data_IF_702122545865
#
_entry.id   IF_702122545865
#
_cell.length_a   1.000
_cell.length_b   1.000
_cell.length_c   1.000
_cell.angle_alpha   90.00
_cell.angle_beta   90.00
_cell.angle_gamma   90.00
#
_symmetry.space_group_name_H-M   'P 1'
#
loop_
_entity.id
_entity.type
_entity.pdbx_description
1 polymer ?
#
# COMPACT_ATOMS: atom_id res chain seq x y z
N UNK A 1 -8.19 -10.87 35.14
CA UNK A 1 -7.21 -10.21 34.10
C UNK A 1 -7.91 -10.12 32.79
N UNK A 2 -8.53 -8.71 32.45
CA UNK A 2 -9.21 -8.35 31.35
C UNK A 2 -8.23 -7.15 30.84
N UNK A 3 -7.76 -7.36 29.75
CA UNK A 3 -6.46 -6.59 29.01
C UNK A 3 -7.72 -5.55 28.68
N UNK A 4 -7.08 -4.13 28.38
CA UNK A 4 -7.53 -2.68 27.75
C UNK A 4 -7.09 -2.61 26.63
N UNK A 5 -8.06 -2.69 25.29
CA UNK A 5 -7.80 -2.25 24.17
C UNK A 5 -8.78 -0.53 24.01
N UNK A 6 -7.67 0.11 24.25
CA UNK A 6 -8.37 1.90 24.43
C UNK A 6 -7.74 1.81 22.75
N UNK A 7 -9.23 1.68 22.38
CA UNK A 7 -9.53 2.85 21.21
C UNK A 7 -9.46 4.48 21.29
N UNK A 8 -8.32 4.91 20.69
CA UNK A 8 -8.07 6.19 20.84
C UNK A 8 -8.70 6.92 19.09
N UNK A 9 -9.83 6.71 19.86
CA UNK A 9 -10.86 7.98 18.56
C UNK A 9 -10.13 9.34 18.87
N UNK A 10 -9.43 9.62 17.90
CA UNK A 10 -9.01 10.82 17.45
C UNK A 10 -9.74 11.33 16.92
N UNK A 11 -11.14 12.07 17.60
CA UNK A 11 -11.81 13.75 17.60
C UNK A 11 -11.27 14.62 17.20
N UNK A 12 -11.04 15.14 15.09
CA UNK A 12 -10.47 15.85 14.93
C UNK A 12 -11.45 17.07 15.57
N UNK A 13 -10.86 17.88 15.90
CA UNK A 13 -11.80 18.77 16.97
C UNK A 13 -12.16 19.80 15.28
N UNK A 14 -13.55 19.46 14.72
CA UNK A 14 -14.06 20.70 13.89
C UNK A 14 -14.62 21.85 14.79
N UNK A 15 -13.29 22.55 14.89
CA UNK A 15 -13.85 23.94 15.82
C UNK A 15 -12.62 25.21 15.38
N UNK A 16 -13.17 25.28 14.01
CA UNK A 16 -12.25 26.62 14.03
C UNK A 16 -12.95 27.97 14.00
N UNK A 17 -12.95 28.67 15.24
CA UNK A 17 -13.54 30.08 15.13
C UNK A 17 -13.53 30.45 13.90
N UNK A 18 -14.31 30.84 13.35
CA UNK A 18 -14.38 31.55 12.07
C UNK A 18 -15.70 33.13 12.50
N UNK A 19 -15.04 33.63 13.15
CA UNK A 19 -15.56 35.14 13.21
C UNK A 19 -16.21 35.47 11.69
N UNK A 20 -17.66 36.29 11.66
CA UNK A 20 -18.14 36.60 10.22
C UNK A 20 -17.25 37.55 9.73
N UNK A 21 -16.95 37.08 8.67
CA UNK A 21 -15.61 37.74 7.94
C UNK A 21 -16.04 38.79 7.19
N UNK A 22 -16.23 39.92 7.61
CA UNK A 22 -16.56 41.30 6.95
C UNK A 22 -15.85 41.08 5.47
N UNK A 23 -16.92 41.38 4.39
CA UNK A 23 -16.51 41.60 3.04
C UNK A 23 -15.74 42.87 2.77
N UNK A 24 -15.19 43.53 3.75
CA UNK A 24 -13.81 44.29 3.59
C UNK A 24 -11.91 43.65 3.57
N UNK A 25 -12.67 42.01 4.01
CA UNK A 25 -11.27 41.88 4.06
C UNK A 25 -10.43 41.08 3.68
N UNK A 26 -10.71 41.57 2.09
CA UNK A 26 -10.65 41.05 0.45
C UNK A 26 -9.02 41.15 0.21
N UNK A 27 -8.00 41.98 1.34
CA UNK A 27 -6.76 41.88 1.68
C UNK A 27 -5.95 41.29 1.89
N UNK A 28 -6.31 40.80 2.81
CA UNK A 28 -5.28 39.15 3.00
C UNK A 28 -5.93 38.14 2.09
N UNK A 29 -7.15 38.07 1.78
CA UNK A 29 -7.16 36.84 0.06
C UNK A 29 -6.26 37.28 -0.82
N UNK A 30 -6.37 38.54 -0.81
CA UNK A 30 -5.81 39.19 -2.47
C UNK A 30 -4.42 39.00 -2.44
N UNK A 31 -3.85 38.99 -1.46
CA UNK A 31 -2.31 38.77 -0.67
C UNK A 31 -1.84 37.41 -0.91
N UNK A 32 -2.64 35.79 -0.37
CA UNK A 32 -2.73 35.09 -0.56
C UNK A 32 -2.89 34.87 -1.99
N UNK A 33 -3.63 35.28 -3.09
CA UNK A 33 -4.22 34.69 -4.32
C UNK A 33 -2.93 35.27 -5.63
N UNK A 34 -2.31 36.39 -4.73
CA UNK A 34 -1.00 37.69 -5.20
C UNK A 34 0.26 36.17 -5.26
N UNK A 35 0.17 35.45 -3.87
CA UNK A 35 1.49 34.61 -3.71
C UNK A 35 1.16 33.40 -4.55
N UNK A 36 -0.14 33.18 -5.33
CA UNK A 36 -0.06 31.87 -5.74
C UNK A 36 -0.66 32.35 -7.43
N UNK A 37 -0.24 33.37 -7.37
CA UNK A 37 -1.06 33.88 -9.05
C UNK A 37 -0.18 33.19 -9.99
N UNK A 38 0.82 32.75 -10.34
CA UNK A 38 1.62 31.95 -11.67
C UNK A 38 1.17 30.98 -11.30
N UNK A 39 0.26 30.32 -10.15
CA UNK A 39 -0.14 28.56 -10.62
C UNK A 39 -1.26 28.48 -10.55
N UNK A 40 -2.37 29.97 -10.58
CA UNK A 40 -3.51 29.81 -11.02
C UNK A 40 -3.85 30.19 -12.36
N UNK A 41 -3.76 31.55 -12.75
CA UNK A 41 -3.51 32.18 -14.05
C UNK A 41 -2.45 32.56 -15.09
N UNK A 42 -2.93 33.08 -16.09
CA UNK A 42 -2.93 33.27 -17.78
C UNK A 42 -2.32 34.34 -17.40
N UNK A 43 -1.12 34.78 -17.88
CA UNK A 43 -0.69 36.74 -18.53
C UNK A 43 -1.24 37.03 -19.74
N UNK A 44 -2.39 37.93 -19.63
CA UNK A 44 -2.28 39.00 -20.72
C UNK A 44 -3.91 39.66 -20.66
N UNK A 45 -3.86 41.21 -20.96
CA UNK A 45 -5.02 41.88 -20.56
C UNK A 45 -6.18 42.20 -21.92
N UNK A 46 -7.38 42.03 -21.13
CA UNK A 46 -8.48 42.64 -21.91
C UNK A 46 -10.00 42.75 -20.89
N UNK A 47 -11.13 43.24 -20.49
CA UNK A 47 -12.01 43.02 -20.49
C UNK A 47 -13.17 43.96 -20.58
N UNK A 48 -13.87 43.70 -20.76
CA UNK A 48 -15.40 45.12 -21.48
C UNK A 48 -16.46 44.76 -20.33
N UNK A 49 -16.77 45.84 -19.53
CA UNK A 49 -17.90 45.83 -18.58
C UNK A 49 -18.81 46.42 -19.51
N UNK A 50 -20.79 45.36 -18.86
CA UNK A 50 -21.44 45.32 -19.38
C UNK A 50 -23.01 45.14 -18.29
N UNK A 51 -23.90 46.33 -18.10
CA UNK A 51 -24.75 46.33 -17.08
C UNK A 51 -25.63 45.54 -17.79
N UNK A 52 -26.80 44.96 -16.83
CA UNK A 52 -27.47 44.06 -16.89
C UNK A 52 -29.22 44.76 -16.74
N UNK A 53 -30.05 44.43 -17.98
CA UNK A 53 -31.52 44.61 -17.27
C UNK A 53 -32.02 43.91 -16.52
N UNK A 54 -33.32 44.25 -16.00
CA UNK A 54 -33.95 44.03 -14.83
C UNK A 54 -33.99 42.48 -15.10
N UNK A 55 -34.65 41.56 -14.38
CA UNK A 55 -34.82 40.15 -14.39
C UNK A 55 -33.69 39.25 -14.91
N UNK A 56 -32.72 39.52 -15.53
CA UNK A 56 -31.78 38.85 -16.38
C UNK A 56 -30.71 38.31 -15.83
N UNK A 57 -30.29 36.86 -16.12
CA UNK A 57 -29.60 36.66 -15.70
C UNK A 57 -27.86 36.36 -16.16
N UNK A 58 -26.93 36.76 -15.77
CA UNK A 58 -25.51 36.92 -16.26
C UNK A 58 -24.74 35.82 -15.77
N UNK A 59 -24.37 34.56 -17.10
CA UNK A 59 -23.56 33.60 -16.50
C UNK A 59 -22.27 34.13 -17.06
N UNK A 60 -20.81 34.25 -16.10
CA UNK A 60 -19.55 34.50 -16.51
C UNK A 60 -18.99 32.67 -16.27
N UNK A 61 -18.26 32.38 -17.76
CA UNK A 61 -17.75 30.82 -17.38
C UNK A 61 -16.63 30.95 -17.65
N UNK A 62 -15.36 30.31 -16.66
CA UNK A 62 -14.43 30.25 -17.08
C UNK A 62 -13.68 28.77 -17.46
N UNK A 63 -13.13 28.29 -18.62
CA UNK A 63 -12.20 27.56 -18.83
C UNK A 63 -11.20 27.20 -18.33
N UNK A 64 -10.44 25.75 -18.25
CA UNK A 64 -9.31 25.48 -17.87
C UNK A 64 -8.35 23.98 -19.45
N UNK A 65 -7.44 23.97 -19.46
CA UNK A 65 -7.28 22.89 -20.71
C UNK A 65 -7.61 21.89 -20.38
N UNK A 66 -6.92 21.43 -18.20
CA UNK A 66 -7.27 20.30 -17.72
C UNK A 66 -7.57 20.57 -16.89
N UNK A 67 -7.97 19.66 -15.67
CA UNK A 67 -8.33 19.71 -14.10
C UNK A 67 -7.43 19.82 -13.34
N UNK A 68 -5.91 20.08 -14.02
CA UNK A 68 -4.87 20.19 -12.91
C UNK A 68 -3.94 21.52 -13.67
N UNK A 69 -4.46 22.35 -14.95
CA UNK A 69 -3.68 23.47 -15.74
C UNK A 69 -4.07 24.18 -14.92
N UNK A 70 -3.88 25.91 -15.48
CA UNK A 70 -3.85 27.00 -15.24
C UNK A 70 -5.65 27.45 -15.92
N UNK A 71 -5.71 28.38 -15.04
CA UNK A 71 -7.21 28.51 -15.20
C UNK A 71 -6.94 29.91 -16.78
N UNK A 72 -7.74 29.46 -17.82
CA UNK A 72 -7.74 30.44 -19.12
C UNK A 72 -8.12 31.90 -18.63
N UNK A 73 -7.41 32.70 -17.48
CA UNK A 73 -7.92 33.80 -17.09
C UNK A 73 -6.84 34.35 -16.80
N UNK A 74 -6.78 35.69 -16.65
CA UNK A 74 -5.56 36.40 -15.65
C UNK A 74 -5.60 36.63 -14.46
N UNK A 75 -5.00 37.39 -13.88
CA UNK A 75 -5.12 37.74 -12.04
C UNK A 75 -5.98 39.01 -12.12
N UNK A 76 -5.17 39.71 -13.23
CA UNK A 76 -6.57 41.74 -13.51
C UNK A 76 -7.43 41.14 -13.82
N UNK A 77 -7.66 40.59 -14.55
CA UNK A 77 -8.90 39.98 -15.35
C UNK A 77 -9.81 39.19 -14.27
N UNK A 78 -9.72 38.27 -13.06
CA UNK A 78 -10.05 38.21 -12.28
C UNK A 78 -10.45 38.75 -11.31
N UNK A 79 -9.87 39.85 -10.96
CA UNK A 79 -9.75 40.56 -9.79
C UNK A 79 -10.80 41.63 -10.73
N UNK A 80 -10.80 42.24 -11.81
CA UNK A 80 -12.18 42.99 -12.34
C UNK A 80 -13.67 42.18 -12.28
N UNK A 81 -13.23 40.97 -12.67
CA UNK A 81 -14.83 40.38 -12.64
C UNK A 81 -15.55 40.33 -10.99
N UNK A 82 -14.60 39.88 -9.90
CA UNK A 82 -14.87 39.99 -8.95
C UNK A 82 -15.07 41.34 -8.41
N UNK A 83 -14.43 42.11 -8.66
CA UNK A 83 -15.25 43.90 -7.95
C UNK A 83 -16.57 44.33 -9.15
N UNK A 84 -16.77 43.82 -10.59
CA UNK A 84 -17.70 44.55 -11.03
C UNK A 84 -18.55 43.47 -10.58
N UNK A 85 -18.53 42.39 -10.38
CA UNK A 85 -20.14 41.44 -10.25
C UNK A 85 -20.06 41.35 -8.66
N UNK A 86 -19.65 41.96 -7.40
CA UNK A 86 -19.69 41.94 -6.28
C UNK A 86 -19.29 40.34 -5.82
N UNK A 87 -18.23 40.16 -5.88
CA UNK A 87 -18.13 38.44 -5.75
C UNK A 87 -17.58 38.42 -4.31
N UNK A 88 -18.37 37.91 -3.33
CA UNK A 88 -17.95 37.27 -1.95
C UNK A 88 -16.06 36.22 -2.06
N UNK A 89 -15.35 37.10 -0.89
CA UNK A 89 -14.45 36.97 -0.56
C UNK A 89 -14.24 35.62 -0.42
N UNK A 90 -15.38 34.72 0.11
CA UNK A 90 -15.14 33.21 0.29
C UNK A 90 -14.77 32.17 -1.07
N UNK A 91 -15.62 32.52 -2.20
CA UNK A 91 -15.35 32.36 -3.17
C UNK A 91 -14.11 31.87 -3.97
N UNK A 92 -12.64 32.27 -2.86
CA UNK A 92 -11.29 32.27 -3.23
C UNK A 92 -10.48 31.30 -2.42
N UNK A 93 -11.29 30.86 -1.57
CA UNK A 93 -11.07 29.31 -0.58
C UNK A 93 -11.44 28.07 -1.66
N UNK A 94 -12.31 28.04 -2.88
CA UNK A 94 -12.76 27.45 -3.56
C UNK A 94 -11.89 27.31 -4.59
N UNK A 95 -11.57 28.01 -5.28
CA UNK A 95 -10.40 28.49 -6.22
C UNK A 95 -9.00 28.56 -5.82
N UNK A 96 -8.84 28.22 -4.67
CA UNK A 96 -7.33 27.98 -4.37
C UNK A 96 -6.77 26.66 -4.59
N UNK A 97 -7.99 25.80 -4.80
CA UNK A 97 -8.11 24.02 -4.40
C UNK A 97 -7.99 23.53 -6.08
N UNK A 98 -7.68 24.94 -7.15
CA UNK A 98 -8.40 24.78 -8.75
C UNK A 98 -6.88 25.15 -9.29
N UNK A 99 -5.73 25.48 -8.71
CA UNK A 99 -4.89 25.87 -9.34
C UNK A 99 -3.71 24.56 -10.19
N UNK A 100 -2.27 25.32 -10.85
CA UNK A 100 -2.15 24.45 -11.72
C UNK A 100 -1.20 23.10 -10.60
N UNK A 101 -1.39 21.49 -10.90
CA UNK A 101 -1.05 20.37 -9.69
C UNK A 101 -0.05 19.53 -10.76
N UNK A 102 1.11 19.07 -10.02
CA UNK A 102 1.79 17.79 -10.53
C UNK A 102 1.74 16.79 -10.14
N UNK A 103 0.80 16.93 -8.66
CA UNK A 103 -0.05 15.73 -8.13
C UNK A 103 -1.37 15.76 -7.36
N UNK A 104 -1.98 14.56 -7.32
CA UNK A 104 -3.40 14.93 -6.28
C UNK A 104 -3.41 15.75 -5.26
N UNK A 105 -3.55 16.40 -4.73
CA UNK A 105 -3.69 17.64 -3.86
C UNK A 105 -4.59 18.11 -3.69
N UNK A 106 -5.20 18.22 -2.23
CA UNK A 106 -6.38 18.58 -2.10
C UNK A 106 -7.75 18.56 -2.20
N UNK A 107 -7.31 16.61 -2.68
CA UNK A 107 -8.51 16.16 -3.29
C UNK A 107 -9.73 15.91 -2.69
N UNK A 108 -9.29 15.90 -1.54
CA UNK A 108 -10.69 16.23 0.20
C UNK A 108 -11.31 17.21 0.06
N UNK A 109 -11.03 18.42 -0.26
CA UNK A 109 -11.72 19.51 0.06
C UNK A 109 -12.64 19.95 -0.82
N UNK A 110 -14.22 19.53 -0.05
CA UNK A 110 -15.51 20.15 -0.58
C UNK A 110 -16.40 21.13 0.33
N UNK A 111 -16.32 22.21 0.04
CA UNK A 111 -17.10 23.37 0.44
C UNK A 111 -18.27 23.88 -0.01
N UNK A 112 -19.04 24.45 0.86
CA UNK A 112 -19.75 25.08 0.60
C UNK A 112 -20.39 26.37 1.83
N UNK A 113 -20.54 27.41 0.77
CA UNK A 113 -20.32 28.76 1.67
C UNK A 113 -21.89 29.70 1.32
N UNK A 114 -22.93 29.90 2.03
CA UNK A 114 -23.45 30.54 1.65
C UNK A 114 -23.51 31.86 2.79
N UNK A 115 -24.04 33.40 2.65
CA UNK A 115 -24.42 34.65 2.99
C UNK A 115 -25.09 35.04 2.53
N UNK A 116 -26.14 35.77 3.55
CA UNK A 116 -27.26 36.85 2.90
C UNK A 116 -26.57 38.37 3.41
N UNK A 117 -26.24 38.72 2.79
CA UNK A 117 -26.05 40.19 2.96
C UNK A 117 -27.37 41.67 2.97
N UNK A 118 -27.36 42.14 3.92
CA UNK A 118 -28.50 43.12 4.32
C UNK A 118 -27.80 44.42 4.52
N UNK A 119 -27.96 45.28 3.57
CA UNK A 119 -27.68 46.37 3.31
C UNK A 119 -28.20 47.58 4.69
N UNK A 120 -27.79 48.02 5.68
CA UNK A 120 -28.26 48.75 6.61
C UNK A 120 -28.86 49.67 5.55
N UNK A 121 -30.12 50.09 5.38
CA UNK A 121 -30.18 51.22 4.29
C UNK A 121 -29.85 52.41 5.41
N UNK A 122 -29.58 53.60 4.47
CA UNK A 122 -29.50 54.67 4.82
C UNK A 122 -30.61 55.27 5.35
N UNK A 123 -31.12 56.12 6.51
CA UNK A 123 -31.84 56.94 6.65
C UNK A 123 -32.21 58.17 5.29
N UNK A 124 -32.53 58.14 4.78
CA UNK A 124 -32.46 59.20 3.97
C UNK A 124 -33.87 60.44 4.07
N UNK A 125 -32.80 61.81 4.66
CA UNK A 125 -33.70 63.01 5.21
C UNK A 125 -34.71 63.02 3.52
N UNK A 126 -35.99 63.82 4.05
CA UNK A 126 -37.12 64.74 3.70
C UNK A 126 -37.41 64.17 2.47
N UNK A 127 -37.98 63.27 2.17
CA UNK A 127 -39.52 62.86 1.81
C UNK A 127 -40.06 61.47 1.42
N UNK A 128 -40.47 61.08 2.83
CA UNK A 128 -41.49 59.94 2.88
C UNK A 128 -41.26 58.73 2.03
N UNK A 129 -40.42 58.35 1.12
CA UNK A 129 -40.58 56.64 0.35
C UNK A 129 -39.16 56.57 0.89
N UNK A 130 -39.47 55.43 1.30
CA UNK A 130 -38.76 53.77 1.69
C UNK A 130 -38.44 53.49 0.29
N UNK A 131 -36.77 53.61 0.19
CA UNK A 131 -35.95 52.97 -0.70
C UNK A 131 -35.81 51.56 -0.27
N UNK A 132 -36.28 50.42 -0.85
CA UNK A 132 -36.07 49.29 -0.40
C UNK A 132 -34.85 48.86 -0.38
N UNK A 133 -34.65 48.51 0.85
CA UNK A 133 -33.37 47.64 1.42
C UNK A 133 -32.74 46.61 0.25
N UNK A 134 -31.54 46.94 -0.48
CA UNK A 134 -30.72 45.92 -1.16
C UNK A 134 -30.60 44.76 -0.20
N UNK A 135 -30.88 43.46 -0.34
CA UNK A 135 -30.62 42.12 0.10
C UNK A 135 -29.79 41.09 -0.97
N UNK A 136 -28.39 41.47 -0.86
CA UNK A 136 -28.27 40.38 -1.66
C UNK A 136 -27.73 38.92 -1.19
N UNK A 137 -27.88 38.20 -1.80
CA UNK A 137 -27.62 36.29 -1.37
C UNK A 137 -26.28 35.97 -2.21
N UNK A 138 -25.65 35.04 -1.18
CA UNK A 138 -24.53 34.86 -2.21
C UNK A 138 -24.66 33.12 -1.91
N UNK A 139 -24.39 32.58 -2.95
CA UNK A 139 -24.15 31.26 -2.91
C UNK A 139 -22.27 30.75 -3.50
N UNK A 140 -21.31 29.87 -3.24
CA UNK A 140 -20.15 29.15 -3.29
C UNK A 140 -20.54 27.84 -3.02
N UNK A 141 -19.94 27.15 -3.96
CA UNK A 141 -19.50 25.80 -3.23
C UNK A 141 -18.69 24.81 -4.76
N UNK A 142 -17.73 24.13 -4.47
CA UNK A 142 -17.53 23.10 -5.43
C UNK A 142 -17.82 21.46 -5.27
N UNK A 143 -18.10 21.24 -6.80
CA UNK A 143 -18.87 20.05 -6.92
C UNK A 143 -17.34 19.08 -7.88
N UNK A 144 -17.53 17.81 -7.65
CA UNK A 144 -16.73 17.05 -7.91
C UNK A 144 -17.34 15.62 -8.54
N UNK A 145 -16.93 15.80 -10.08
CA UNK A 145 -17.42 14.19 -10.28
C UNK A 145 -16.54 13.70 -11.59
N UNK A 146 -17.05 12.43 -11.54
CA UNK A 146 -15.81 11.42 -12.45
C UNK A 146 -16.58 11.82 -14.24
N UNK A 147 -15.44 11.48 -15.14
CA UNK A 147 -15.36 11.75 -16.37
C UNK A 147 -14.75 11.14 -17.17
N UNK A 148 -15.03 10.49 -18.40
CA UNK A 148 -13.89 9.77 -19.20
C UNK A 148 -13.07 11.00 -19.87
N UNK A 149 -11.79 10.46 -19.94
CA UNK A 149 -10.79 11.72 -20.59
C UNK A 149 -10.19 10.97 -21.73
N UNK A 150 -10.74 10.14 -22.25
CA UNK A 150 -10.55 9.56 -23.42
C UNK A 150 -9.50 9.19 -23.93
N UNK A 151 -8.43 8.91 -23.30
CA UNK A 151 -6.68 8.66 -23.44
C UNK A 151 -6.83 6.92 -23.21
N UNK A 152 -5.82 6.73 -24.04
CA UNK A 152 -5.69 4.64 -24.30
C UNK A 152 -4.61 4.29 -22.86
N UNK A 153 -5.01 4.95 -21.67
CA UNK A 153 -4.95 4.58 -20.23
C UNK A 153 -5.45 3.74 -19.45
N UNK A 154 -5.15 2.86 -18.65
CA UNK A 154 -5.93 1.77 -18.45
C UNK A 154 -7.26 1.77 -17.37
N UNK A 155 -7.10 3.19 -16.63
CA UNK A 155 -8.03 3.76 -15.68
C UNK A 155 -8.63 4.25 -17.00
N UNK A 156 -10.22 4.43 -17.43
CA UNK A 156 -10.36 5.67 -18.67
C UNK A 156 -11.35 7.07 -17.54
N UNK A 157 -11.30 6.89 -16.42
CA UNK A 157 -12.25 7.92 -15.34
C UNK A 157 -11.09 8.62 -14.87
N UNK A 158 -11.55 9.88 -14.90
CA UNK A 158 -10.56 11.11 -13.87
C UNK A 158 -11.66 11.61 -13.21
N UNK A 159 -11.16 11.91 -12.11
CA UNK A 159 -11.91 12.82 -11.13
C UNK A 159 -11.60 14.73 -11.17
N UNK A 160 -12.58 15.08 -11.82
CA UNK A 160 -12.45 16.23 -12.08
C UNK A 160 -13.54 17.49 -11.11
N UNK A 161 -13.15 18.43 -10.81
CA UNK A 161 -13.91 19.57 -9.85
C UNK A 161 -14.26 21.10 -11.08
N UNK A 162 -15.27 21.31 -10.49
CA UNK A 162 -15.99 22.49 -10.45
C UNK A 162 -16.31 23.88 -9.76
N UNK A 163 -16.65 24.66 -10.05
CA UNK A 163 -16.22 25.70 -8.75
C UNK A 163 -17.72 26.47 -9.21
N UNK A 164 -19.22 26.79 -8.36
CA UNK A 164 -20.23 27.52 -9.05
C UNK A 164 -20.21 28.62 -7.96
N UNK A 165 -20.66 30.34 -8.18
CA UNK A 165 -21.13 30.95 -7.69
C UNK A 165 -21.88 31.37 -8.15
N UNK A 166 -22.75 31.77 -7.50
CA UNK A 166 -23.71 33.14 -7.41
C UNK A 166 -24.44 33.72 -6.70
N UNK A 167 -24.29 34.51 -7.16
CA UNK A 167 -25.41 36.39 -6.06
C UNK A 167 -26.67 36.49 -6.65
N UNK A 168 -27.29 36.92 -5.91
CA UNK A 168 -28.87 37.00 -6.59
C UNK A 168 -29.28 38.38 -5.88
N UNK A 169 -29.70 39.06 -6.09
CA UNK A 169 -30.31 40.58 -5.54
C UNK A 169 -31.49 40.30 -5.49
N UNK A 170 -31.97 40.57 -4.37
CA UNK A 170 -33.32 39.96 -4.01
C UNK A 170 -34.63 40.79 -4.97
N UNK A 171 -34.07 42.52 -4.87
CA UNK A 171 -35.14 43.41 -4.96
C UNK A 171 -35.35 43.37 -6.36
N UNK A 172 -34.45 43.31 -7.55
CA UNK A 172 -34.36 43.19 -9.43
C UNK A 172 -34.24 42.21 -9.99
N UNK A 173 -34.49 40.80 -8.71
CA UNK A 173 -34.22 39.58 -9.35
C UNK A 173 -33.41 39.25 -10.29
N UNK A 174 -32.22 40.04 -10.21
CA UNK A 174 -31.28 39.16 -10.84
C UNK A 174 -30.17 38.67 -10.25
N UNK A 175 -29.53 37.65 -11.31
CA UNK A 175 -28.28 37.03 -10.43
C UNK A 175 -27.40 36.78 -11.63
N UNK A 176 -26.36 36.95 -10.76
CA UNK A 176 -24.69 36.72 -11.75
C UNK A 176 -24.27 35.42 -11.23
N UNK A 177 -24.19 34.73 -11.81
CA UNK A 177 -23.17 33.45 -11.89
C UNK A 177 -21.80 33.45 -12.46
N UNK A 178 -20.61 33.11 -11.62
CA UNK A 178 -19.62 32.79 -11.90
C UNK A 178 -19.38 31.08 -11.65
N UNK A 179 -18.68 30.90 -12.99
CA UNK A 179 -18.56 29.11 -13.33
C UNK A 179 -17.42 28.70 -13.82
N UNK A 180 -16.73 27.87 -12.73
CA UNK A 180 -15.14 27.26 -13.39
C UNK A 180 -15.10 25.96 -13.89
N UNK A 181 -15.23 26.15 -14.76
CA UNK A 181 -14.84 24.76 -15.09
C UNK A 181 -15.72 23.82 -15.32
N UNK A 182 -17.04 23.92 -15.83
CA UNK A 182 -18.00 23.15 -15.51
C UNK A 182 -18.31 22.28 -16.31
N UNK A 183 -19.27 20.54 -15.98
CA UNK A 183 -19.29 19.52 -16.79
C UNK A 183 -19.53 19.88 -17.87
N UNK A 184 -18.76 18.47 -18.56
CA UNK A 184 -19.23 19.02 -20.25
C UNK A 184 -21.02 19.01 -20.92
N UNK A 185 -21.87 18.01 -19.72
CA UNK A 185 -23.42 17.86 -19.62
C UNK A 185 -24.01 19.61 -19.26
N UNK A 186 -23.02 20.59 -18.71
CA UNK A 186 -23.85 21.89 -18.31
C UNK A 186 -24.51 22.21 -19.76
N UNK A 187 -23.38 22.69 -20.23
CA UNK A 187 -23.09 23.82 -21.66
C UNK A 187 -24.73 23.04 -22.40
N UNK A 188 -24.55 21.72 -22.59
CA UNK A 188 -25.59 21.35 -23.39
C UNK A 188 -27.42 21.62 -22.99
N UNK A 189 -27.28 21.68 -21.57
CA UNK A 189 -28.61 22.52 -20.86
C UNK A 189 -28.61 23.83 -21.17
N UNK A 190 -27.77 24.37 -21.35
CA UNK A 190 -28.19 25.92 -21.23
C UNK A 190 -28.71 26.15 -22.86
N UNK A 191 -28.40 25.17 -24.14
CA UNK A 191 -28.94 25.46 -25.05
C UNK A 191 -30.53 25.17 -25.22
N UNK A 192 -30.49 24.19 -24.12
CA UNK A 192 -32.40 23.98 -23.89
C UNK A 192 -32.96 25.09 -23.39
N UNK A 193 -32.44 25.90 -22.59
CA UNK A 193 -32.75 26.61 -22.01
C UNK A 193 -33.30 28.04 -22.57
N UNK A 194 -34.20 28.97 -22.87
CA UNK A 194 -34.22 30.09 -23.37
C UNK A 194 -33.47 31.09 -22.21
N UNK A 195 -32.28 31.52 -22.47
CA UNK A 195 -31.58 32.10 -21.60
C UNK A 195 -31.85 33.54 -21.22
N UNK A 196 -33.22 34.05 -21.94
CA UNK A 196 -33.11 35.22 -21.80
C UNK A 196 -34.46 35.38 -20.88
N UNK A 197 -35.12 34.78 -20.25
CA UNK A 197 -36.12 34.66 -19.08
C UNK A 197 -35.92 33.29 -18.06
N UNK A 198 -34.91 33.59 -17.33
CA UNK A 198 -34.92 32.55 -16.19
C UNK A 198 -36.18 33.37 -15.13
N UNK A 199 -36.80 33.02 -14.56
CA UNK A 199 -38.17 33.46 -13.78
C UNK A 199 -37.49 33.23 -12.11
N UNK A 200 -36.56 31.91 -12.12
CA UNK A 200 -36.14 31.60 -10.90
C UNK A 200 -34.73 31.25 -11.23
N UNK A 201 -34.19 32.49 -10.52
CA UNK A 201 -32.49 32.21 -10.96
C UNK A 201 -31.74 30.51 -9.70
N UNK A 202 -32.57 30.40 -8.56
CA UNK A 202 -32.31 29.03 -8.11
C UNK A 202 -31.98 27.86 -9.22
N UNK A 203 -33.33 27.90 -9.94
CA UNK A 203 -33.19 26.40 -10.88
C UNK A 203 -31.97 26.23 -11.27
N UNK A 204 -30.88 27.07 -11.73
CA UNK A 204 -29.69 26.49 -12.25
C UNK A 204 -28.74 25.91 -10.80
N UNK A 205 -28.81 25.77 -9.93
CA UNK A 205 -28.11 24.91 -8.84
C UNK A 205 -28.54 23.55 -9.28
N UNK A 206 -30.16 23.29 -10.09
CA UNK A 206 -30.48 21.86 -9.95
C UNK A 206 -29.84 21.62 -11.25
N UNK A 207 -29.20 22.33 -12.83
CA UNK A 207 -28.94 21.78 -13.92
C UNK A 207 -26.99 21.68 -12.92
N UNK A 208 -26.59 22.39 -12.40
CA UNK A 208 -25.52 22.25 -11.74
C UNK A 208 -25.11 21.16 -11.08
N UNK A 209 -25.89 20.95 -10.32
CA UNK A 209 -25.77 19.55 -9.62
C UNK A 209 -26.33 17.94 -10.67
N UNK A 210 -27.28 18.36 -11.35
CA UNK A 210 -27.30 17.09 -12.59
C UNK A 210 -26.55 16.83 -13.30
N UNK A 211 -25.57 17.81 -13.66
CA UNK A 211 -24.26 17.93 -14.86
C UNK A 211 -23.35 17.19 -13.96
N UNK A 212 -23.21 17.56 -12.81
CA UNK A 212 -21.88 16.49 -12.26
C UNK A 212 -22.07 15.55 -11.74
N UNK A 213 -23.94 15.13 -11.15
CA UNK A 213 -24.03 13.70 -11.19
C UNK A 213 -24.47 12.68 -12.03
N UNK A 214 -24.62 13.19 -13.61
CA UNK A 214 -24.74 12.16 -14.39
C UNK A 214 -24.07 11.02 -14.76
N UNK A 215 -22.90 11.45 -14.22
CA UNK A 215 -21.89 10.31 -15.12
C UNK A 215 -21.63 9.25 -13.77
N UNK A 216 -21.97 9.46 -12.67
CA UNK A 216 -21.24 9.06 -11.47
C UNK A 216 -22.32 7.42 -11.43
N UNK A 217 -23.35 7.04 -12.19
CA UNK A 217 -23.60 5.83 -12.32
C UNK A 217 -22.55 4.58 -13.29
N UNK A 218 -22.13 5.81 -14.34
CA UNK A 218 -21.69 5.07 -15.28
C UNK A 218 -20.32 4.28 -14.50
N UNK A 219 -19.20 5.22 -13.58
CA UNK A 219 -18.58 5.08 -13.04
C UNK A 219 -18.27 3.71 -12.37
N UNK A 220 -19.41 4.20 -11.37
CA UNK A 220 -19.84 2.58 -10.50
C UNK A 220 -20.27 1.65 -11.35
N UNK A 221 -20.89 1.56 -12.00
CA UNK A 221 -21.19 0.38 -12.76
C UNK A 221 -19.89 -0.28 -13.62
N UNK A 222 -18.87 0.67 -13.82
CA UNK A 222 -17.59 0.17 -14.04
C UNK A 222 -16.57 -0.28 -12.81
N UNK A 223 -16.33 0.07 -12.19
CA UNK A 223 -16.16 -0.79 -10.78
C UNK A 223 -16.94 -2.19 -10.46
N UNK A 224 -18.15 -1.96 -10.71
CA UNK A 224 -18.59 -3.00 -10.13
C UNK A 224 -18.17 -4.18 -11.20
N UNK A 225 -18.28 -3.92 -12.33
CA UNK A 225 -17.88 -4.79 -13.22
C UNK A 225 -16.02 -5.30 -12.97
N UNK A 226 -15.71 -4.44 -12.99
CA UNK A 226 -14.04 -4.99 -12.34
C UNK A 226 -14.27 -6.08 -11.20
N UNK A 227 -14.59 -5.54 -10.21
CA UNK A 227 -14.87 -6.30 -8.70
C UNK A 227 -15.74 -7.69 -9.42
N UNK A 228 -16.74 -7.93 -10.21
CA UNK A 228 -17.17 -9.18 -10.35
C UNK A 228 -16.40 -9.90 -11.26
N UNK A 229 -15.62 -9.08 -12.14
CA UNK A 229 -14.34 -9.76 -12.36
C UNK A 229 -13.47 -10.70 -11.61
N UNK A 230 -13.09 -9.85 -10.53
CA UNK A 230 -11.82 -10.48 -9.31
C UNK A 230 -12.87 -11.02 -8.62
N UNK A 231 -14.44 -11.15 -8.55
CA UNK A 231 -14.85 -12.57 -7.06
C UNK A 231 -15.08 -13.20 -8.50
N UNK A 232 -15.62 -13.50 -9.47
CA UNK A 232 -15.55 -14.57 -10.28
C UNK A 232 -14.21 -15.03 -10.46
N UNK A 233 -13.42 -14.47 -10.26
CA UNK A 233 -11.76 -15.31 -10.44
C UNK A 233 -11.30 -15.90 -9.23
N UNK A 234 -11.98 -15.57 -7.87
CA UNK A 234 -11.49 -15.67 -6.55
C UNK A 234 -12.95 -17.44 -5.78
N UNK A 235 -13.95 -16.66 -6.83
CA UNK A 235 -14.83 -17.61 -6.40
C UNK A 235 -14.73 -19.14 -7.23
N UNK A 236 -14.17 -19.26 -8.39
CA UNK A 236 -14.41 -20.91 -8.97
C UNK A 236 -13.59 -21.78 -8.27
N UNK A 237 -13.49 -22.81 -7.75
CA UNK A 237 -12.90 -23.96 -7.49
C UNK A 237 -11.71 -24.06 -8.29
N UNK A 238 -10.58 -24.12 -8.24
CA UNK A 238 -9.53 -24.72 -8.90
C UNK A 238 -8.77 -25.54 -7.63
N UNK A 239 -8.15 -26.19 -8.20
CA UNK A 239 -6.96 -26.98 -7.13
C UNK A 239 -6.03 -25.91 -7.00
N UNK A 240 -5.38 -25.80 -5.96
CA UNK A 240 -4.97 -24.77 -5.18
C UNK A 240 -3.31 -24.64 -6.09
N UNK A 241 -2.95 -25.42 -6.45
CA UNK A 241 -1.76 -25.65 -7.14
C UNK A 241 -1.77 -24.42 -8.87
N UNK A 242 -3.34 -24.27 -9.29
CA UNK A 242 -3.63 -23.42 -10.04
C UNK A 242 -3.81 -22.36 -9.84
N UNK A 243 -3.67 -21.86 -8.65
CA UNK A 243 -4.08 -20.57 -8.22
C UNK A 243 -3.09 -19.41 -8.66
N UNK A 244 -3.17 -18.84 -9.57
CA UNK A 244 -2.24 -17.56 -9.93
C UNK A 244 -2.52 -16.47 -9.16
N UNK A 245 -2.90 -16.45 -8.00
CA UNK A 245 -2.97 -15.43 -6.89
C UNK A 245 -1.52 -14.98 -6.06
N UNK A 246 -1.11 -13.97 -6.35
CA UNK A 246 0.45 -12.95 -6.40
C UNK A 246 -0.34 -11.83 -5.64
N UNK A 247 0.45 -11.19 -4.60
CA UNK A 247 0.61 -10.30 -4.14
C UNK A 247 -0.14 -9.22 -4.87
N UNK A 248 -0.07 -9.29 -6.47
CA UNK A 248 -0.34 -7.78 -6.93
C UNK A 248 -1.93 -7.82 -7.29
N UNK A 249 -2.63 -9.15 -7.00
CA UNK A 249 -3.74 -9.16 -7.22
C UNK A 249 -4.42 -8.55 -5.89
N UNK A 250 -3.70 -8.79 -4.66
CA UNK A 250 -4.30 -8.07 -3.42
C UNK A 250 -3.80 -6.22 -2.97
N UNK A 251 -2.92 -6.43 -3.97
CA UNK A 251 -2.60 -4.56 -4.33
C UNK A 251 -3.48 -3.70 -5.17
N UNK A 252 -3.86 -4.52 -6.70
CA UNK A 252 -5.28 -4.31 -7.49
C UNK A 252 -6.47 -3.90 -6.64
N UNK A 253 -6.81 -5.09 -5.77
CA UNK A 253 -8.55 -4.98 -5.26
C UNK A 253 -8.03 -3.77 -3.93
N UNK A 254 -7.34 -3.36 -3.73
CA UNK A 254 -6.65 -2.18 -2.93
C UNK A 254 -6.93 -0.70 -3.48
N UNK A 255 -6.19 -0.54 -4.50
CA UNK A 255 -6.76 0.20 -5.51
C UNK A 255 -7.84 0.70 -5.88
N UNK A 256 -8.76 -0.22 -6.19
CA UNK A 256 -10.13 -0.16 -6.43
C UNK A 256 -11.68 0.09 -4.90
N UNK A 257 -10.63 -0.29 -3.81
CA UNK A 257 -11.15 -0.03 -2.62
C UNK A 257 -11.19 1.43 -2.54
N UNK A 258 -9.71 1.72 -2.72
CA UNK A 258 -9.63 3.59 -2.47
C UNK A 258 -10.06 4.39 -3.42
N UNK A 259 -10.74 3.84 -4.75
CA UNK A 259 -11.29 4.69 -5.52
C UNK A 259 -13.04 4.43 -5.06
N UNK A 260 -13.47 3.60 -4.62
CA UNK A 260 -15.13 3.27 -4.05
C UNK A 260 -14.77 4.50 -3.25
N UNK A 261 -13.83 4.47 -1.88
CA UNK A 261 -13.72 5.17 -0.64
C UNK A 261 -13.92 6.94 -1.08
N UNK A 262 -12.72 6.67 -2.24
CA UNK A 262 -12.89 8.57 -2.99
C UNK A 262 -14.33 9.06 -3.73
N UNK A 263 -15.03 7.94 -4.10
CA UNK A 263 -16.16 8.02 -4.96
C UNK A 263 -17.65 8.38 -3.56
N UNK A 264 -17.46 8.00 -2.60
CA UNK A 264 -18.34 7.73 -1.52
C UNK A 264 -18.27 9.20 -0.63
N UNK A 265 -17.02 9.51 -0.67
CA UNK A 265 -16.53 10.77 -0.05
C UNK A 265 -16.88 11.92 -1.04
N UNK A 266 -17.00 12.29 -2.35
CA UNK A 266 -17.52 12.77 -3.34
C UNK A 266 -18.78 12.95 -3.04
N UNK A 267 -19.97 11.73 -3.21
CA UNK A 267 -21.04 11.93 -3.18
C UNK A 267 -21.69 12.11 -1.70
N UNK A 268 -21.15 11.88 -0.51
CA UNK A 268 -21.36 12.72 0.81
C UNK A 268 -21.00 14.43 0.34
N UNK A 269 -20.24 14.80 -0.25
CA UNK A 269 -19.59 16.41 0.01
C UNK A 269 -21.00 16.50 -1.16
N UNK A 270 -21.33 15.93 -2.60
CA UNK A 270 -22.53 16.29 -3.05
C UNK A 270 -24.19 16.11 -2.79
N UNK A 271 -23.89 15.70 -1.13
CA UNK A 271 -25.18 15.41 -0.48
C UNK A 271 -25.46 16.38 0.67
N UNK A 272 -24.27 17.09 1.04
CA UNK A 272 -24.15 18.34 1.77
C UNK A 272 -24.30 19.14 0.85
N UNK A 273 -23.84 19.70 -0.08
CA UNK A 273 -23.99 21.06 -0.66
C UNK A 273 -25.16 20.86 -1.27
N UNK A 274 -26.69 20.05 -1.54
CA UNK A 274 -27.75 20.13 -1.86
C UNK A 274 -28.62 20.85 -0.40
N UNK A 275 -28.08 19.63 0.44
CA UNK A 275 -29.14 20.25 1.48
C UNK A 275 -28.60 21.45 2.38
N UNK A 276 -27.02 22.21 1.92
CA UNK A 276 -27.06 23.49 1.96
C UNK A 276 -27.56 24.67 1.13
N UNK A 277 -28.13 24.30 -0.27
CA UNK A 277 -28.82 24.44 -1.47
C UNK A 277 -30.39 24.30 -1.11
N UNK A 278 -30.56 23.83 -0.47
CA UNK A 278 -32.18 23.73 0.21
C UNK A 278 -32.23 24.72 1.08
N UNK A 279 -31.89 24.63 2.29
CA UNK A 279 -31.83 26.02 3.10
C UNK A 279 -31.22 27.02 2.63
N UNK A 280 -30.15 27.53 1.85
CA UNK A 280 -30.50 28.56 1.15
C UNK A 280 -31.39 29.38 0.55
N UNK A 281 -31.98 28.44 -0.52
CA UNK A 281 -33.00 28.43 -1.51
C UNK A 281 -34.38 29.13 -0.11
N UNK A 282 -34.63 28.41 0.42
CA UNK A 282 -35.55 27.97 1.66
C UNK A 282 -35.50 29.70 2.29
N UNK A 283 -34.47 29.80 2.77
CA UNK A 283 -33.88 31.76 3.69
C UNK A 283 -34.37 32.60 2.44
N UNK A 284 -33.79 32.26 1.41
CA UNK A 284 -34.00 33.59 0.37
C UNK A 284 -35.64 33.58 0.03
N UNK A 285 -36.24 32.45 -0.18
CA UNK A 285 -37.59 32.57 -0.87
C UNK A 285 -38.41 33.35 0.73
N UNK A 286 -37.98 33.35 2.18
CA UNK A 286 -38.22 34.14 3.07
C UNK A 286 -38.33 35.59 3.16
N UNK A 287 -37.32 35.82 2.28
CA UNK A 287 -36.90 37.42 2.31
C UNK A 287 -37.51 37.43 1.38
N UNK A 288 -37.26 37.03 0.12
CA UNK A 288 -37.67 37.93 -1.15
C UNK A 288 -39.10 37.80 -1.46
N UNK A 289 -40.37 37.00 -1.01
CA UNK A 289 -41.79 37.67 -1.06
C UNK A 289 -42.48 37.10 -2.40
N UNK A 290 -41.60 37.55 -3.16
CA UNK A 290 -42.44 37.59 -4.93
C UNK A 290 -41.98 36.07 -5.82
N UNK A 291 -41.40 35.74 -5.22
CA UNK A 291 -41.04 34.04 -6.07
C UNK A 291 -42.61 33.70 -5.89
N UNK A 292 -43.56 32.95 -6.97
CA UNK A 292 -44.26 31.73 -6.99
C UNK A 292 -44.08 30.78 -6.15
N UNK A 293 -44.84 30.44 -5.28
CA UNK A 293 -44.65 29.56 -3.84
C UNK A 293 -45.02 27.65 -4.61
N UNK A 294 -45.54 27.73 -5.66
CA UNK A 294 -45.16 26.73 -6.90
C UNK A 294 -44.35 26.03 -7.51
N UNK A 295 -43.74 26.95 -7.81
CA UNK A 295 -42.04 27.02 -8.67
C UNK A 295 -41.07 26.86 -7.41
N UNK A 296 -41.26 27.11 -6.57
CA UNK A 296 -40.44 26.81 -5.39
C UNK A 296 -40.34 25.82 -4.37
N UNK A 297 -42.09 24.94 -4.28
CA UNK A 297 -42.49 23.73 -4.37
C UNK A 297 -41.72 23.08 -4.97
N UNK A 298 -41.65 22.97 -6.28
CA UNK A 298 -41.38 21.75 -7.58
C UNK A 298 -39.76 22.22 -7.50
N UNK A 299 -38.95 23.22 -7.52
CA UNK A 299 -37.50 23.16 -6.99
C UNK A 299 -37.14 22.61 -5.88
N UNK A 300 -37.75 22.50 -5.29
CA UNK A 300 -37.23 21.66 -3.53
C UNK A 300 -37.50 20.00 -4.19
N UNK A 301 -38.61 19.82 -4.68
CA UNK A 301 -39.37 18.77 -5.16
C UNK A 301 -38.03 17.90 -5.95
N UNK A 302 -37.76 18.39 -7.15
CA UNK A 302 -36.47 18.17 -7.74
C UNK A 302 -34.79 17.84 -7.35
N UNK A 303 -34.82 19.10 -6.12
CA UNK A 303 -33.57 19.00 -5.43
C UNK A 303 -33.74 17.42 -4.63
N UNK A 304 -35.06 17.33 -4.10
CA UNK A 304 -34.77 16.18 -3.16
C UNK A 304 -34.57 14.81 -4.13
N UNK A 305 -35.56 14.67 -5.64
CA UNK A 305 -35.47 13.65 -6.54
C UNK A 305 -33.53 13.26 -6.56
N UNK A 306 -33.19 14.30 -6.84
CA UNK A 306 -31.88 14.15 -7.25
C UNK A 306 -30.85 14.07 -5.99
N UNK A 307 -31.27 14.26 -4.66
CA UNK A 307 -30.59 13.66 -3.34
C UNK A 307 -31.31 12.24 -3.56
N UNK A 308 -32.52 11.57 -3.59
CA UNK A 308 -32.60 10.14 -3.15
C UNK A 308 -31.73 9.52 -4.92
N UNK A 309 -31.36 9.95 -5.62
CA UNK A 309 -30.67 9.24 -6.94
C UNK A 309 -29.33 8.77 -6.71
N UNK A 310 -28.67 10.14 -5.59
CA UNK A 310 -27.17 10.16 -5.21
C UNK A 310 -27.30 9.49 -3.50
N UNK A 311 -28.39 9.33 -2.96
CA UNK A 311 -28.18 8.36 -1.83
C UNK A 311 -28.48 6.66 -2.25
N UNK A 312 -28.82 6.41 -3.38
CA UNK A 312 -29.24 5.38 -4.15
C UNK A 312 -27.61 4.99 -4.49
N UNK A 313 -26.66 5.66 -5.40
CA UNK A 313 -25.68 5.72 -6.19
C UNK A 313 -24.16 6.18 -4.71
N UNK A 314 -24.71 6.20 -3.45
CA UNK A 314 -24.25 5.95 -2.42
C UNK A 314 -24.38 4.45 -1.71
N UNK A 315 -25.52 4.03 -1.54
CA UNK A 315 -25.68 2.75 -1.66
C UNK A 315 -24.89 1.55 -2.40
N UNK A 316 -25.21 1.69 -3.28
CA UNK A 316 -24.00 0.90 -4.56
C UNK A 316 -22.70 1.23 -4.19
N UNK A 317 -21.84 1.87 -4.02
CA UNK A 317 -20.92 2.83 -3.60
C UNK A 317 -20.57 1.62 -2.32
N UNK A 318 -21.27 1.48 -1.32
CA UNK A 318 -21.05 0.59 0.31
C UNK A 318 -21.61 -0.45 -0.30
N UNK A 319 -22.02 -1.29 -1.38
CA UNK A 319 -22.32 -2.77 -1.57
C UNK A 319 -20.47 -2.58 -1.90
N UNK A 320 -20.28 -2.46 -3.08
CA UNK A 320 -19.81 -2.50 -3.74
C UNK A 320 -18.08 -3.07 -2.30
N UNK A 321 -17.66 -1.82 -1.79
CA UNK A 321 -17.01 -1.89 -0.52
C UNK A 321 -17.16 -3.43 0.15
N UNK A 322 -18.22 -3.27 0.64
CA UNK A 322 -18.50 -4.70 0.95
C UNK A 322 -18.24 -5.79 0.59
N UNK A 323 -18.08 -6.07 -0.97
CA UNK A 323 -18.26 -6.44 -1.78
C UNK A 323 -16.71 -7.21 -1.91
N UNK A 324 -15.77 -5.64 -1.91
CA UNK A 324 -14.47 -6.34 -2.42
C UNK A 324 -13.45 -6.41 -0.68
N UNK A 325 -14.41 -6.27 0.25
CA UNK A 325 -14.05 -7.03 2.03
C UNK A 325 -13.65 -8.41 1.69
N UNK A 326 -15.13 -8.91 1.05
CA UNK A 326 -15.48 -10.39 0.88
C UNK A 326 -14.30 -11.25 0.07
N UNK A 327 -13.96 -10.22 -0.98
CA UNK A 327 -13.00 -10.90 -1.71
C UNK A 327 -11.87 -10.75 -1.15
N UNK A 328 -11.57 -9.74 -0.55
CA UNK A 328 -10.31 -9.61 0.22
C UNK A 328 -10.29 -10.85 1.22
N UNK A 329 -11.33 -11.11 2.08
CA UNK A 329 -10.79 -11.85 2.77
C UNK A 329 -11.03 -13.60 2.35
N UNK A 330 -11.79 -13.66 1.39
CA UNK A 330 -11.50 -14.92 0.86
C UNK A 330 -9.73 -15.29 -0.14
N UNK A 331 -9.33 -14.30 -0.66
CA UNK A 331 -7.83 -13.97 -0.94
C UNK A 331 -7.08 -14.41 0.07
N UNK A 332 -7.16 -13.82 1.22
CA UNK A 332 -6.00 -14.29 2.40
C UNK A 332 -6.52 -15.42 3.18
N UNK A 333 -7.80 -16.53 2.68
CA UNK A 333 -8.29 -17.58 3.41
C UNK A 333 -7.31 -18.63 2.43
N UNK A 334 -7.29 -18.29 1.00
CA UNK A 334 -6.91 -18.76 0.29
C UNK A 334 -5.44 -19.15 -0.04
N UNK A 335 -4.80 -18.19 0.26
CA UNK A 335 -3.03 -18.06 0.33
C UNK A 335 -2.76 -18.52 1.99
N UNK A 336 -3.69 -18.54 2.95
CA UNK A 336 -3.02 -19.37 4.09
C UNK A 336 -3.03 -20.50 4.02
N UNK A 337 -4.34 -21.49 3.38
CA UNK A 337 -4.39 -22.89 3.15
C UNK A 337 -3.58 -23.22 2.21
N UNK A 338 -2.76 -22.63 1.04
CA UNK A 338 -2.05 -22.95 0.69
C UNK A 338 -0.24 -23.05 0.95
N UNK A 339 -0.15 -21.89 2.04
CA UNK A 339 0.71 -21.97 3.05
C UNK A 339 0.93 -23.25 3.69
N UNK A 340 0.14 -23.48 4.21
CA UNK A 340 -0.49 -24.43 5.19
C UNK A 340 0.13 -26.24 4.50
N UNK A 341 -0.67 -25.79 2.65
CA UNK A 341 -0.13 -27.48 2.27
C UNK A 341 1.18 -27.68 1.95
N UNK A 342 1.89 -26.20 1.79
CA UNK A 342 3.26 -26.36 1.49
C UNK A 342 4.36 -26.45 2.91
N UNK A 343 3.63 -25.74 3.81
CA UNK A 343 4.29 -26.53 5.09
C UNK A 343 4.07 -27.84 5.45
N UNK A 344 3.25 -28.14 5.13
CA UNK A 344 2.42 -29.76 5.39
C UNK A 344 3.43 -30.92 4.58
N UNK A 345 3.70 -29.85 3.42
CA UNK A 345 4.56 -30.68 2.41
C UNK A 345 5.86 -31.20 2.12
N UNK A 346 6.28 -30.15 2.65
CA UNK A 346 8.09 -29.88 3.06
C UNK A 346 8.42 -30.63 4.73
N UNK A 347 7.19 -30.65 5.11
CA UNK A 347 7.05 -31.55 6.59
C UNK A 347 7.35 -32.68 6.20
N UNK A 348 6.41 -33.05 5.28
CA UNK A 348 6.56 -34.73 5.27
C UNK A 348 7.58 -35.22 4.09
N UNK A 349 8.01 -34.37 3.29
CA UNK A 349 9.36 -34.39 2.59
C UNK A 349 10.81 -34.61 3.99
N UNK A 350 10.89 -33.66 4.74
CA UNK A 350 11.78 -33.42 5.75
C UNK A 350 11.46 -34.79 6.91
N UNK A 351 10.61 -35.94 6.94
CA UNK A 351 10.40 -36.96 7.57
C UNK A 351 11.34 -38.09 6.58
N UNK A 352 10.81 -38.40 5.78
CA UNK A 352 10.90 -39.11 4.48
C UNK A 352 12.80 -38.92 4.67
N UNK A 353 12.94 -37.62 4.55
CA UNK A 353 14.86 -37.20 4.79
C UNK A 353 15.60 -37.74 5.83
N UNK A 354 14.90 -37.48 7.21
CA UNK A 354 15.12 -38.02 8.29
C UNK A 354 15.31 -39.35 8.71
N UNK A 355 14.12 -39.97 7.96
CA UNK A 355 13.72 -41.58 8.08
C UNK A 355 15.04 -42.64 7.05
N UNK A 356 15.61 -41.83 5.98
CA UNK A 356 16.72 -42.24 5.26
C UNK A 356 17.81 -42.08 5.73
N UNK A 357 18.02 -40.77 6.50
CA UNK A 357 19.18 -40.04 7.24
C UNK A 357 19.61 -41.47 8.11
N UNK A 358 18.14 -41.65 9.13
CA UNK A 358 18.48 -42.79 10.25
C UNK A 358 18.88 -43.68 10.01
N UNK A 359 18.22 -44.77 8.95
CA UNK A 359 18.66 -45.84 8.12
C UNK A 359 20.05 -45.74 7.39
N UNK A 360 20.51 -44.50 6.81
CA UNK A 360 22.14 -44.98 6.53
C UNK A 360 23.18 -44.33 7.80
N UNK A 361 22.30 -43.96 8.53
CA UNK A 361 23.61 -43.86 9.98
C UNK A 361 23.43 -45.08 10.42
N UNK A 362 22.37 -45.82 10.58
CA UNK A 362 22.46 -47.24 11.15
C UNK A 362 23.25 -48.06 10.26
N UNK A 363 23.08 -48.39 8.91
CA UNK A 363 23.82 -49.40 7.71
C UNK A 363 25.67 -48.94 8.17
N UNK A 364 25.85 -47.07 8.68
CA UNK A 364 27.48 -46.48 8.84
C UNK A 364 27.40 -47.45 9.89
N UNK A 365 26.89 -47.20 11.01
CA UNK A 365 27.21 -48.31 12.26
C UNK A 365 27.09 -49.72 11.94
N UNK A 366 26.70 -50.59 11.33
CA UNK A 366 26.77 -51.58 10.98
C UNK A 366 28.09 -51.94 10.21
N UNK A 367 28.17 -50.77 9.17
CA UNK A 367 29.90 -50.81 8.64
C UNK A 367 31.04 -50.73 9.36
N UNK A 368 30.94 -49.87 10.19
CA UNK A 368 31.75 -49.26 11.46
C UNK A 368 32.41 -50.81 12.30
N UNK A 369 31.36 -51.77 12.56
CA UNK A 369 31.22 -52.56 13.57
C UNK A 369 31.79 -54.23 12.56
N UNK A 370 31.44 -54.10 11.02
CA UNK A 370 32.45 -54.86 10.79
C UNK A 370 33.72 -54.54 10.16
N UNK A 371 34.39 -53.14 10.52
CA UNK A 371 35.29 -52.83 10.02
C UNK A 371 36.22 -52.85 10.94
N UNK A 372 35.60 -52.46 12.16
CA UNK A 372 36.47 -53.11 13.84
C UNK A 372 36.80 -54.18 14.17
N UNK A 373 35.75 -55.70 13.67
CA UNK A 373 36.04 -56.67 14.21
C UNK A 373 37.80 -57.25 12.47
N UNK A 374 37.25 -56.63 11.39
CA UNK A 374 38.04 -56.72 10.17
C UNK A 374 39.76 -56.56 10.83
N UNK A 375 39.69 -55.31 11.59
CA UNK A 375 40.70 -54.57 12.36
C UNK A 375 41.18 -55.28 13.05
N UNK A 376 40.29 -56.14 14.26
CA UNK A 376 40.96 -56.74 15.34
C UNK A 376 41.28 -58.19 14.59
N UNK A 377 40.74 -58.80 13.47
CA UNK A 377 41.36 -60.19 13.16
C UNK A 377 42.77 -59.76 12.34
N UNK A 378 42.93 -58.72 11.35
CA UNK A 378 43.88 -58.18 11.22
C UNK A 378 45.10 -58.14 12.26
N UNK A 379 45.06 -57.37 13.74
CA UNK A 379 45.74 -57.64 14.57
C UNK A 379 46.31 -58.98 15.13
N UNK A 380 45.32 -59.33 15.41
CA UNK A 380 44.99 -60.96 16.02
C UNK A 380 46.21 -61.66 15.23
N UNK A 381 46.03 -61.99 13.78
CA UNK A 381 47.36 -62.45 12.68
C UNK A 381 48.12 -61.87 12.81
N UNK A 382 48.50 -60.30 12.89
CA UNK A 382 49.43 -59.93 13.11
C UNK A 382 50.47 -60.29 14.06
N UNK A 383 49.83 -60.08 15.53
CA UNK A 383 50.76 -60.62 16.73
C UNK A 383 51.20 -62.03 16.49
N UNK A 384 50.40 -62.92 16.17
CA UNK A 384 50.55 -64.55 15.85
C UNK A 384 51.68 -64.29 14.64
N UNK A 385 51.57 -63.70 13.77
CA UNK A 385 53.43 -63.48 12.63
C UNK A 385 54.40 -63.28 13.54
N UNK A 386 54.19 -62.15 14.12
CA UNK A 386 55.02 -61.34 15.46
C UNK A 386 55.59 -62.81 16.25
N UNK A 387 55.13 -63.12 16.77
CA UNK A 387 55.62 -64.14 17.79
C UNK A 387 56.34 -65.88 16.69
N UNK A 388 55.86 -65.89 15.55
CA UNK A 388 56.02 -67.30 14.73
C UNK A 388 57.32 -67.24 14.13
N UNK A 389 57.32 -65.69 13.79
CA UNK A 389 58.57 -65.14 12.61
C UNK A 389 59.99 -65.38 13.50
N UNK A 390 59.92 -64.75 14.68
CA UNK A 390 61.17 -65.36 15.08
C UNK A 390 61.21 -66.66 15.77
N UNK A 391 60.48 -67.38 16.27
CA UNK A 391 60.79 -68.73 16.54
C UNK A 391 60.92 -69.64 15.91
N UNK A 392 60.72 -69.61 14.39
CA UNK A 392 60.74 -70.24 13.10
C UNK A 392 62.35 -69.93 12.61
N UNK A 393 62.72 -68.71 13.04
CA UNK A 393 64.33 -68.35 12.51
C UNK A 393 64.90 -68.94 13.59
N UNK A 394 64.61 -69.18 14.92
CA UNK A 394 65.68 -69.81 15.72
C UNK A 394 65.60 -71.19 15.42
N UNK A 395 64.01 -71.91 14.92
CA UNK A 395 64.61 -73.50 14.64
C UNK A 395 65.06 -73.72 13.78
N UNK A 396 65.22 -72.75 12.44
CA UNK A 396 65.82 -73.21 11.45
C UNK A 396 67.33 -72.94 11.62
N UNK A 397 67.65 -72.16 12.49
CA UNK A 397 69.03 -71.76 13.15
C UNK A 397 69.53 -73.44 13.38
N UNK A 398 68.84 -74.01 14.87
CA UNK A 398 69.48 -75.00 15.03
C UNK A 398 69.24 -76.83 14.46
N UNK A 399 67.92 -76.26 13.08
CA UNK A 399 68.33 -77.39 12.04
C UNK A 399 69.80 -77.37 11.18
N UNK A 400 70.39 -76.09 11.47
CA UNK A 400 71.33 -76.19 10.59
C UNK A 400 72.71 -77.21 11.21
N UNK A 401 73.70 -77.29 10.63
CA UNK A 401 74.73 -78.10 10.95
C UNK A 401 75.77 -77.57 11.66
N UNK A 402 75.38 -76.62 12.46
CA UNK A 402 75.68 -76.37 13.67
C UNK A 402 75.55 -76.16 14.70
N UNK A 403 75.00 -77.34 15.05
CA UNK A 403 74.66 -78.14 16.28
C UNK A 403 74.68 -79.56 15.79
N UNK A 404 75.11 -80.55 16.55
CA UNK A 404 75.73 -81.87 16.56
C UNK A 404 75.52 -82.59 17.55
N UNK A 405 74.01 -83.61 18.12
CA UNK A 405 74.18 -84.47 18.83
C UNK A 405 74.99 -85.60 18.75
N UNK A 406 76.21 -85.67 19.19
CA UNK A 406 76.88 -87.28 19.48
C UNK A 406 76.34 -88.33 20.08
N UNK A 407 75.81 -89.28 20.75
CA UNK A 407 75.54 -90.21 21.14
C UNK A 407 76.32 -91.03 21.62
N UNK A 408 77.46 -91.11 22.55
CA UNK A 408 77.97 -92.73 22.57
C UNK A 408 77.52 -92.79 24.11
N UNK A 409 77.39 -93.91 24.59
CA UNK A 409 77.40 -94.75 26.37
C UNK A 409 77.56 -93.58 27.45
N UNK A 410 76.04 -93.36 27.84
CA UNK A 410 75.65 -92.87 29.21
C UNK A 410 76.95 -91.32 29.86
N UNK A 411 76.65 -90.34 29.16
CA UNK A 411 77.12 -88.77 29.45
C UNK A 411 76.61 -88.47 28.22
N UNK A 412 75.74 -87.44 28.76
CA UNK A 412 75.25 -86.26 27.42
C UNK A 412 75.76 -85.00 27.68
N UNK A 413 77.12 -85.03 26.75
CA UNK A 413 77.51 -83.76 26.43
C UNK A 413 77.70 -83.12 24.99
N UNK A 414 77.00 -81.61 24.77
CA UNK A 414 76.75 -81.06 24.28
C UNK A 414 77.93 -80.53 23.89
N UNK A 415 78.23 -80.70 22.38
CA UNK A 415 79.65 -80.60 21.40
C UNK A 415 79.21 -79.54 20.41
N UNK A 416 79.41 -78.30 21.38
CA UNK A 416 78.76 -76.52 21.02
C UNK A 416 80.47 -76.30 20.15
N UNK A 417 80.31 -76.32 18.51
CA UNK A 417 81.18 -75.77 17.72
C UNK A 417 81.84 -74.27 18.08
N UNK A 418 82.68 -73.92 17.93
CA UNK A 418 83.55 -72.77 19.20
C UNK A 418 83.26 -71.34 18.01
N UNK A 419 82.20 -71.38 17.01
CA UNK A 419 81.60 -69.98 16.52
C UNK A 419 79.85 -69.65 16.84
N UNK A 420 79.37 -70.55 17.72
CA UNK A 420 78.08 -70.25 18.47
C UNK A 420 77.81 -69.18 19.10
N UNK A 421 79.32 -68.48 19.14
CA UNK A 421 78.81 -67.15 19.82
C UNK A 421 78.50 -66.16 18.81
N UNK A 422 78.44 -65.96 17.45
CA UNK A 422 77.78 -65.34 16.17
C UNK A 422 76.52 -65.37 16.41
N UNK A 423 75.88 -66.84 16.47
CA UNK A 423 74.26 -67.01 16.48
C UNK A 423 73.46 -66.28 17.75
N UNK A 424 74.18 -66.45 19.11
CA UNK A 424 73.82 -65.72 19.93
C UNK A 424 73.92 -64.48 20.27
N UNK A 425 74.67 -63.50 19.47
CA UNK A 425 74.61 -62.42 19.63
C UNK A 425 73.96 -62.01 18.32
N UNK A 426 73.58 -62.58 17.05
CA UNK A 426 72.41 -62.35 16.71
C UNK A 426 71.07 -62.64 16.69
N UNK A 427 70.90 -63.71 17.50
CA UNK A 427 69.18 -63.75 18.26
C UNK A 427 69.29 -62.68 18.84
N UNK A 428 70.47 -62.12 20.02
CA UNK A 428 69.96 -61.08 20.97
C UNK A 428 69.65 -59.83 20.10
N UNK A 429 70.87 -59.65 19.19
CA UNK A 429 70.10 -58.49 18.17
C UNK A 429 69.50 -58.39 17.28
N UNK A 430 69.07 -59.56 17.12
CA UNK A 430 67.20 -59.46 16.56
C UNK A 430 66.10 -59.64 17.46
N UNK A 431 66.26 -60.06 18.52
CA UNK A 431 65.22 -59.99 20.01
C UNK A 431 65.68 -58.19 20.34
N UNK A 432 66.55 -57.95 20.39
CA UNK A 432 66.86 -56.33 20.41
C UNK A 432 66.11 -55.53 19.72
N UNK A 433 66.33 -55.51 18.15
CA UNK A 433 65.77 -55.03 16.97
C UNK A 433 64.52 -54.73 17.32
N UNK A 434 63.64 -56.23 17.32
CA UNK A 434 62.02 -56.48 17.50
C UNK A 434 62.03 -55.80 18.79
N UNK A 435 62.23 -56.25 20.00
CA UNK A 435 61.93 -55.21 20.84
C UNK A 435 61.72 -53.91 20.92
N UNK A 436 62.83 -53.31 20.08
CA UNK A 436 63.10 -51.81 20.17
C UNK A 436 61.67 -51.11 19.44
N UNK A 437 61.60 -52.24 18.20
CA UNK A 437 60.83 -51.35 17.10
C UNK A 437 59.34 -51.81 17.68
N UNK A 438 59.18 -52.57 18.65
CA UNK A 438 58.01 -52.75 18.91
C UNK A 438 57.97 -51.45 20.09
N UNK A 439 58.62 -51.29 20.92
CA UNK A 439 58.12 -50.13 21.77
C UNK A 439 58.16 -48.61 20.85
N UNK A 440 59.14 -48.98 20.20
CA UNK A 440 58.37 -47.53 19.30
C UNK A 440 57.44 -46.96 18.26
N UNK A 441 56.95 -48.05 18.00
CA UNK A 441 55.61 -48.79 17.47
C UNK A 441 54.42 -47.98 18.64
N UNK A 442 54.56 -48.72 19.79
CA UNK A 442 53.63 -48.34 20.77
C UNK A 442 53.61 -46.89 21.59
N UNK A 443 54.79 -46.64 21.23
CA UNK A 443 55.40 -45.05 21.52
C UNK A 443 54.36 -44.20 20.82
N UNK A 444 55.15 -44.08 19.27
CA UNK A 444 54.16 -43.48 18.28
C UNK A 444 52.70 -43.77 18.15
N UNK A 445 52.12 -44.71 18.66
CA UNK A 445 50.60 -45.14 18.29
C UNK A 445 49.73 -44.29 19.86
N UNK A 446 50.48 -44.70 20.80
CA UNK A 446 50.22 -43.45 21.83
C UNK A 446 49.85 -42.35 22.11
N UNK A 447 51.11 -42.01 21.04
CA UNK A 447 51.17 -39.86 20.72
C UNK A 447 49.70 -39.75 19.61
N UNK A 448 49.95 -40.79 18.41
CA UNK A 448 48.74 -40.40 17.55
C UNK A 448 47.21 -40.46 17.98
N UNK A 449 47.07 -41.41 18.96
CA UNK A 449 45.88 -40.97 19.94
C UNK A 449 45.76 -40.15 20.95
N UNK A 450 46.76 -39.34 21.45
CA UNK A 450 46.66 -38.61 22.22
C UNK A 450 46.19 -37.18 21.38
N UNK A 451 47.26 -37.17 19.88
CA UNK A 451 47.23 -36.08 19.28
C UNK A 451 45.25 -36.34 19.01
N UNK A 452 45.00 -36.80 18.64
CA UNK A 452 43.50 -36.89 17.97
C UNK A 452 42.49 -37.03 19.22
N UNK A 453 42.79 -37.14 20.66
CA UNK A 453 41.96 -37.04 21.73
C UNK A 453 41.93 -35.59 22.31
N UNK A 454 43.24 -35.20 22.17
CA UNK A 454 43.28 -33.60 21.97
C UNK A 454 41.86 -32.79 21.16
N UNK A 455 41.10 -32.12 22.00
CA UNK A 455 40.37 -31.53 21.53
C UNK A 455 40.76 -30.59 20.37
N UNK A 456 40.01 -30.18 19.05
CA UNK A 456 40.20 -29.45 17.82
C UNK A 456 39.55 -28.30 18.01
N UNK A 457 40.28 -27.20 19.40
CA UNK A 457 40.27 -26.33 19.47
C UNK A 457 40.89 -25.76 18.82
N UNK A 458 40.81 -25.10 17.47
CA UNK A 458 41.20 -23.49 17.07
C UNK A 458 40.40 -24.15 15.66
N UNK A 459 39.75 -23.91 14.91
CA UNK A 459 39.01 -23.46 13.91
C UNK A 459 37.63 -22.69 13.62
N UNK A 460 36.76 -23.16 14.81
CA UNK A 460 35.50 -22.47 14.32
C UNK A 460 35.33 -21.60 15.54
N UNK A 461 36.11 -20.47 15.42
CA UNK A 461 35.70 -19.06 16.02
C UNK A 461 36.31 -17.87 16.01
N UNK A 462 36.49 -18.22 14.44
CA UNK A 462 36.50 -16.55 13.51
C UNK A 462 35.87 -16.57 12.53
N UNK A 463 34.29 -17.15 12.25
CA UNK A 463 33.74 -17.00 11.27
C UNK A 463 32.62 -16.27 11.98
N UNK A 464 32.13 -16.66 12.96
CA UNK A 464 31.21 -15.88 14.13
C UNK A 464 31.16 -14.58 14.29
N UNK A 465 32.53 -13.85 14.52
CA UNK A 465 32.45 -12.44 15.44
C UNK A 465 32.39 -11.78 13.53
N UNK A 466 32.85 -12.27 12.34
CA UNK A 466 32.13 -11.23 11.06
C UNK A 466 30.82 -11.26 11.14
N UNK A 467 29.50 -12.12 11.93
CA UNK A 467 28.55 -11.70 11.10
C UNK A 467 27.70 -10.77 12.15
N UNK A 468 28.20 -10.60 13.58
CA UNK A 468 27.61 -10.05 14.56
C UNK A 468 27.88 -8.23 14.20
N UNK A 469 29.07 -8.12 13.89
CA UNK A 469 29.36 -6.76 13.61
C UNK A 469 29.19 -6.00 12.28
N UNK A 470 28.01 -7.07 11.32
CA UNK A 470 27.41 -5.91 11.00
C UNK A 470 26.04 -5.78 10.76
N UNK A 471 25.58 -6.96 12.12
CA UNK A 471 23.98 -6.02 11.95
C UNK A 471 24.24 -5.15 12.99
N UNK A 472 25.08 -4.18 13.77
CA UNK A 472 25.63 -3.16 14.66
C UNK A 472 26.12 -1.81 14.03
N UNK A 473 25.73 -1.72 13.08
CA UNK A 473 25.67 -0.53 11.93
C UNK A 473 24.58 -0.04 11.42
#
# INVERSE_FOLDING_TARGET
>A
MSGNLLETHTSYPLSFPRDPLDCCDLSSYSIALESRASDLFIIDESLVDVELPQGSTRIITIFRYNSWSRMNITSNMFKAICTSSGVHPRVLDLIRGMGYKSRPTDEHFMGCYCSTQHEPGQPIQDDGTLVPKKSASHMSYNLRYFEKHGRDIKDPWSCRQCVFYQITYCNDNTSTWLVIQPPTKWKEGLKIVDLNKTDYPPALHLRAISSAAATMWEYLEDISNELTELSRRVSFPKPLKKFDFDFTLSQHLQIVRQKLHHARMILDGTLRTIAAIASHVEATWKVAGDTPTALHNLFLRELRNISYDLHAHRSTATELLDLSADITATIKSILELRNQDLLNNNSRQLQVITEANAKETQMMAEVAQYAYNDSRTVRIATVIAMIYLPASLVMSFFSTVFVDFNNVADSEYLSVHKEIWVAVVSIAVMVVATASWFWIWERRNAKATLLSSLPKLKSSTRDTEWLEMRNLS
#
